data_IF_734810360106
#
_entry.id   IF_734810360106
#
_cell.length_a   1.000
_cell.length_b   1.000
_cell.length_c   1.000
_cell.angle_alpha   90.00
_cell.angle_beta   90.00
_cell.angle_gamma   90.00
#
_symmetry.space_group_name_H-M   'P 1'
#
loop_
_entity.id
_entity.type
_entity.pdbx_description
1 polymer ?
#
# COMPACT_ATOMS: atom_id res chain seq x y z
N UNK A 1 -4.06 -7.69 -9.63
CA UNK A 1 -3.12 -7.90 -8.80
C UNK A 1 -3.49 -9.45 -8.56
N UNK A 2 -4.36 -10.27 -8.71
CA UNK A 2 -4.47 -11.47 -8.22
C UNK A 2 -3.81 -12.44 -8.99
N UNK A 3 -4.31 -12.07 -10.23
CA UNK A 3 -2.99 -13.31 -11.06
C UNK A 3 -1.57 -12.90 -10.84
N UNK A 4 -1.58 -11.35 -10.67
CA UNK A 4 0.11 -10.96 -10.64
C UNK A 4 0.50 -11.97 -9.51
N UNK A 5 -0.19 -12.21 -8.14
CA UNK A 5 -0.12 -13.06 -7.23
C UNK A 5 -0.07 -14.67 -6.97
N UNK A 6 -0.71 -14.68 -7.92
CA UNK A 6 -0.62 -16.38 -8.40
C UNK A 6 0.90 -16.28 -9.02
N UNK A 7 1.73 -15.84 -9.46
CA UNK A 7 2.87 -16.20 -9.90
C UNK A 7 4.04 -15.70 -8.91
N UNK A 8 3.30 -14.53 -8.40
CA UNK A 8 4.46 -14.06 -7.72
C UNK A 8 3.83 -12.80 -6.47
N UNK A 9 3.76 -13.66 -5.65
CA UNK A 9 3.28 -12.41 -4.52
C UNK A 9 4.21 -10.83 -4.15
N UNK A 10 5.08 -11.33 -4.05
CA UNK A 10 6.01 -9.92 -3.85
C UNK A 10 5.97 -8.99 -5.26
N UNK A 11 6.01 -9.09 -6.56
CA UNK A 11 5.50 -8.64 -7.60
C UNK A 11 3.94 -7.69 -7.25
N UNK A 12 3.08 -8.68 -7.07
CA UNK A 12 1.99 -8.30 -6.77
C UNK A 12 1.27 -7.16 -5.65
N UNK A 13 2.51 -7.29 -4.75
CA UNK A 13 1.89 -6.54 -3.61
C UNK A 13 2.90 -5.14 -4.04
N UNK A 14 3.79 -4.71 -4.54
CA UNK A 14 4.40 -3.98 -4.75
C UNK A 14 3.58 -3.07 -6.10
N UNK A 15 3.18 -3.96 -6.83
CA UNK A 15 2.42 -3.33 -8.14
C UNK A 15 1.32 -2.45 -7.53
N UNK A 16 0.78 -3.12 -6.34
CA UNK A 16 -0.28 -2.64 -5.79
C UNK A 16 -0.22 -1.58 -4.95
N UNK A 17 1.10 -1.53 -4.22
CA UNK A 17 1.35 -0.43 -3.69
C UNK A 17 1.50 1.05 -4.40
N UNK A 18 1.83 0.86 -5.53
CA UNK A 18 1.67 1.85 -6.00
C UNK A 18 0.41 2.25 -7.08
N UNK A 19 -0.48 1.63 -7.50
CA UNK A 19 -1.76 1.03 -7.58
C UNK A 19 -2.79 1.78 -7.02
N UNK A 20 -2.56 1.57 -5.74
CA UNK A 20 -3.57 1.99 -4.67
C UNK A 20 -3.18 3.72 -4.36
N UNK A 21 -1.94 4.33 -4.46
CA UNK A 21 -1.86 5.64 -4.36
C UNK A 21 -2.62 6.37 -5.42
N UNK A 22 -2.24 5.41 -6.89
CA UNK A 22 -2.37 6.53 -8.31
C UNK A 22 -4.41 6.48 -8.27
N UNK A 23 -4.82 5.35 -7.69
CA UNK A 23 -6.22 4.82 -7.25
C UNK A 23 -6.90 6.51 -6.21
N UNK A 24 -6.10 5.84 -5.45
CA UNK A 24 -6.20 6.97 -4.19
C UNK A 24 -6.88 8.64 -4.96
N UNK A 25 -5.84 8.84 -5.22
CA UNK A 25 -5.62 10.27 -5.64
C UNK A 25 -6.54 10.86 -6.88
N UNK A 26 -6.45 9.89 -8.02
CA UNK A 26 -7.06 9.59 -9.24
C UNK A 26 -8.45 9.26 -9.50
N UNK A 27 -9.15 8.51 -8.77
CA UNK A 27 -10.56 7.96 -9.12
C UNK A 27 -11.09 8.18 -7.72
N UNK A 28 -11.01 7.73 -6.41
CA UNK A 28 -11.55 7.63 -5.17
C UNK A 28 -11.93 9.10 -4.62
N UNK A 29 -10.63 10.04 -4.93
CA UNK A 29 -10.79 11.47 -4.75
C UNK A 29 -12.51 12.43 -5.79
N UNK A 30 -12.57 11.64 -6.50
CA UNK A 30 -13.24 11.89 -7.47
C UNK A 30 -14.64 12.35 -6.22
N UNK A 31 -14.92 11.48 -5.50
CA UNK A 31 -16.31 11.34 -4.45
C UNK A 31 -16.24 12.16 -3.50
N UNK A 32 -14.67 13.15 -3.05
CA UNK A 32 -14.57 13.35 -1.94
C UNK A 32 -15.42 14.90 -1.65
N UNK A 33 -16.05 15.03 -0.43
CA UNK A 33 -16.21 16.49 0.20
C UNK A 33 -15.46 17.63 -0.01
N UNK A 34 -15.08 18.85 -1.11
CA UNK A 34 -14.11 19.50 -1.48
C UNK A 34 -15.29 20.56 -1.56
N UNK A 35 -14.40 22.09 -1.59
CA UNK A 35 -14.73 23.63 -2.05
C UNK A 35 -14.25 23.49 -3.42
N UNK A 36 -14.77 24.17 -4.15
CA UNK A 36 -14.42 24.29 -5.46
C UNK A 36 -12.90 25.03 -5.21
N UNK A 37 -12.70 25.59 -4.33
CA UNK A 37 -10.84 25.90 -4.32
C UNK A 37 -9.98 24.94 -4.01
N UNK A 38 -10.58 24.12 -3.20
CA UNK A 38 -9.82 22.50 -2.74
C UNK A 38 -9.73 21.88 -4.25
N UNK A 39 -10.57 21.79 -4.78
CA UNK A 39 -11.03 20.50 -5.97
C UNK A 39 -9.99 21.08 -6.85
N UNK A 40 -10.14 22.54 -7.46
CA UNK A 40 -9.34 23.10 -8.23
C UNK A 40 -7.96 22.52 -7.85
N UNK A 41 -7.28 22.95 -6.88
CA UNK A 41 -6.21 22.70 -6.39
C UNK A 41 -5.94 21.06 -6.37
N UNK A 42 -6.50 20.40 -5.84
CA UNK A 42 -6.47 19.23 -6.29
C UNK A 42 -6.41 18.21 -7.99
N UNK A 43 -7.35 18.89 -8.02
CA UNK A 43 -7.36 18.93 -9.82
C UNK A 43 -5.88 19.46 -10.19
N UNK A 44 -5.12 20.32 -10.24
CA UNK A 44 -3.69 20.31 -10.77
C UNK A 44 -2.51 19.52 -10.29
N UNK A 45 -2.70 18.84 -8.69
CA UNK A 45 -1.83 18.29 -7.86
C UNK A 45 -2.08 17.03 -8.85
N UNK A 46 -3.16 16.37 -9.24
CA UNK A 46 -3.42 14.91 -9.50
C UNK A 46 -3.45 15.45 -11.08
N UNK A 47 -3.01 15.91 -12.17
CA UNK A 47 -2.51 16.15 -13.40
C UNK A 47 -1.40 16.22 -13.26
N UNK A 48 -0.37 16.70 -12.14
CA UNK A 48 1.10 16.59 -12.00
C UNK A 48 1.52 15.17 -11.74
N UNK A 49 0.44 14.66 -10.74
CA UNK A 49 0.84 13.20 -10.19
C UNK A 49 1.22 12.28 -11.40
N UNK A 50 -0.23 12.44 -12.10
CA UNK A 50 -0.65 11.73 -13.34
C UNK A 50 0.60 11.65 -14.21
N UNK A 51 0.94 12.93 -14.90
CA UNK A 51 1.77 12.95 -15.58
C UNK A 51 3.19 13.11 -14.96
N UNK A 52 4.26 12.45 -13.80
CA UNK A 52 4.68 11.71 -13.95
C UNK A 52 4.92 10.19 -13.86
N UNK A 53 4.07 9.64 -13.30
CA UNK A 53 3.67 8.14 -13.65
C UNK A 53 3.70 8.06 -15.00
N UNK A 54 2.73 8.42 -16.14
CA UNK A 54 2.87 8.24 -17.59
C UNK A 54 4.00 8.51 -18.22
N UNK A 55 4.45 10.06 -17.92
CA UNK A 55 5.69 10.57 -19.08
C UNK A 55 7.10 10.11 -18.73
N UNK A 56 7.44 9.81 -17.41
CA UNK A 56 8.57 10.19 -16.35
C UNK A 56 8.70 9.05 -15.73
N UNK A 57 7.41 7.91 -15.48
CA UNK A 57 7.68 6.04 -15.18
C UNK A 57 7.49 6.53 -13.54
N UNK A 58 7.03 7.46 -12.84
CA UNK A 58 7.87 7.90 -11.27
C UNK A 58 6.64 6.75 -10.82
N UNK A 59 7.68 6.03 -9.76
CA UNK A 59 7.28 4.95 -8.54
C UNK A 59 6.28 5.48 -7.63
N UNK A 60 5.19 5.56 -7.34
CA UNK A 60 4.50 5.62 -5.74
C UNK A 60 4.66 4.74 -4.51
N UNK A 61 5.36 5.20 -3.97
CA UNK A 61 4.69 3.74 -2.46
C UNK A 61 3.89 4.35 -1.43
N UNK A 62 3.13 3.58 -0.55
CA UNK A 62 2.59 4.18 0.58
C UNK A 62 2.66 3.30 1.70
N UNK A 63 3.71 4.02 2.23
CA UNK A 63 4.03 3.62 3.68
C UNK A 63 3.00 3.89 4.96
N UNK A 64 2.46 2.97 5.69
CA UNK A 64 1.65 3.57 6.10
C UNK A 64 1.53 3.01 7.77
N UNK A 65 2.06 2.35 7.81
CA UNK A 65 2.60 1.53 9.17
C UNK A 65 3.66 2.36 9.80
N UNK A 66 3.29 2.42 11.28
CA UNK A 66 3.76 3.59 12.34
C UNK A 66 4.55 2.36 13.38
N UNK A 67 4.61 1.28 13.43
CA UNK A 67 4.79 0.14 14.21
C UNK A 67 4.33 0.19 15.54
N UNK A 68 3.13 0.99 15.72
CA UNK A 68 2.70 1.49 16.99
C UNK A 68 1.10 0.04 17.12
N UNK A 69 1.11 0.13 18.84
CA UNK A 69 -0.57 -0.40 19.10
C UNK A 69 -1.32 0.68 18.57
N UNK A 70 -2.63 -0.79 18.23
CA UNK A 70 -3.73 0.43 18.15
C UNK A 70 -3.89 1.24 18.95
N UNK A 71 -4.25 2.18 19.45
CA UNK A 71 -4.47 3.06 20.59
C UNK A 71 -3.21 4.29 21.50
N UNK A 72 -1.68 3.86 20.83
CA UNK A 72 -1.16 4.50 21.54
C UNK A 72 -1.04 6.14 21.27
N UNK A 73 -1.80 6.26 19.87
CA UNK A 73 -1.90 7.69 19.30
C UNK A 73 -2.92 7.99 18.45
N UNK A 74 -3.78 9.20 18.92
CA UNK A 74 -4.55 9.69 18.26
C UNK A 74 -4.00 10.22 16.87
N UNK A 75 -4.61 9.32 16.15
CA UNK A 75 -4.06 9.29 14.19
C UNK A 75 -2.84 8.80 14.38
N UNK A 76 -1.75 9.79 13.43
CA UNK A 76 -0.59 9.25 13.39
C UNK A 76 -0.08 9.73 13.90
N UNK A 77 1.95 8.93 14.32
CA UNK A 77 2.67 9.39 14.84
C UNK A 77 3.61 10.25 13.99
N UNK A 78 3.54 10.00 12.38
CA UNK A 78 4.06 11.26 11.66
C UNK A 78 3.69 12.64 12.24
N UNK A 79 4.64 13.22 11.90
CA UNK A 79 4.13 15.09 11.89
C UNK A 79 4.74 15.77 11.55
N UNK A 80 4.33 16.56 10.47
CA UNK A 80 4.54 17.33 9.51
C UNK A 80 4.63 19.16 10.15
N UNK A 81 5.47 19.61 9.95
CA UNK A 81 5.67 21.51 10.65
C UNK A 81 5.57 21.97 9.20
N UNK A 82 4.51 22.91 9.27
CA UNK A 82 4.32 23.85 8.29
C UNK A 82 5.69 24.83 7.56
N UNK A 83 6.12 24.95 6.58
CA UNK A 83 7.50 25.94 6.81
C UNK A 83 6.51 26.30 5.08
N UNK A 84 7.44 27.91 4.54
CA UNK A 84 7.66 28.31 3.18
C UNK A 84 7.69 26.97 2.39
N UNK A 85 6.72 27.10 1.49
CA UNK A 85 6.58 25.91 0.60
C UNK A 85 6.80 25.07 0.80
N UNK A 86 5.86 24.54 2.01
CA UNK A 86 5.62 23.03 2.16
C UNK A 86 5.57 22.89 3.76
N UNK A 87 6.22 21.87 3.85
CA UNK A 87 5.91 21.33 5.19
C UNK A 87 7.73 19.73 5.70
N UNK A 88 8.02 20.33 6.40
CA UNK A 88 8.82 19.27 7.47
C UNK A 88 8.38 18.53 7.84
N UNK A 89 8.54 17.07 7.47
CA UNK A 89 7.77 16.04 7.55
C UNK A 89 9.15 15.58 9.28
N UNK A 90 8.65 14.64 10.35
CA UNK A 90 9.78 14.00 10.91
C UNK A 90 8.27 13.16 11.57
N UNK A 91 8.90 11.60 11.42
CA UNK A 91 8.50 10.27 12.14
C UNK A 91 9.28 9.06 11.45
N UNK A 92 8.26 7.54 11.60
CA UNK A 92 9.18 6.84 11.15
C UNK A 92 7.63 6.10 10.82
N UNK A 93 7.71 5.07 9.51
CA UNK A 93 7.32 4.21 9.01
C UNK A 93 7.85 2.67 8.98
N UNK A 94 6.83 1.74 9.07
CA UNK A 94 7.73 0.21 9.08
C UNK A 94 6.85 -0.31 7.79
N UNK A 95 7.03 -1.35 7.66
CA UNK A 95 7.05 -2.14 6.41
C UNK A 95 6.82 -1.67 4.74
N UNK A 96 8.07 -0.68 4.93
CA UNK A 96 7.42 0.15 3.51
C UNK A 96 7.92 0.03 2.24
N UNK A 97 7.18 -0.62 1.26
CA UNK A 97 7.71 -1.48 0.58
C UNK A 97 8.03 -0.65 -0.70
N UNK A 98 8.48 -1.37 -1.67
CA UNK A 98 9.91 0.06 -2.27
C UNK A 98 10.53 0.76 -1.99
N UNK A 99 10.51 0.70 -0.54
CA UNK A 99 11.58 1.67 0.31
C UNK A 99 12.79 2.04 -0.56
N UNK A 100 13.16 1.73 -1.18
CA UNK A 100 14.72 1.72 -2.28
C UNK A 100 14.37 2.31 -3.64
N UNK A 101 12.92 1.97 -3.92
CA UNK A 101 12.99 1.99 -5.51
C UNK A 101 11.57 3.06 -6.07
N UNK A 102 10.93 3.62 -4.97
CA UNK A 102 9.92 4.65 -4.99
C UNK A 102 10.72 5.68 -5.15
N UNK A 103 10.07 6.85 -6.41
CA UNK A 103 10.65 8.05 -6.34
C UNK A 103 9.75 8.98 -5.11
N UNK A 104 8.33 7.97 -4.92
CA UNK A 104 7.81 9.31 -4.02
C UNK A 104 7.26 8.26 -2.88
N UNK A 105 7.20 8.47 -1.41
CA UNK A 105 6.43 8.16 -0.52
C UNK A 105 5.30 9.19 0.09
N UNK A 106 4.04 8.39 -0.54
CA UNK A 106 2.90 8.94 -0.20
C UNK A 106 2.83 8.69 1.74
N UNK A 107 2.79 9.41 2.70
CA UNK A 107 2.65 9.41 4.18
C UNK A 107 1.85 9.97 4.36
N UNK A 108 0.86 9.11 5.12
CA UNK A 108 -0.15 9.85 6.67
C UNK A 108 0.60 10.52 7.08
N UNK A 109 0.23 11.87 7.94
CA UNK A 109 0.71 12.56 9.21
C UNK A 109 -0.85 13.55 9.65
N UNK A 110 0.08 14.08 10.92
CA UNK A 110 -0.79 14.96 11.33
C UNK A 110 0.20 16.62 11.07
N UNK A 111 -0.55 17.42 10.89
CA UNK A 111 0.41 18.82 10.80
C UNK A 111 0.02 19.15 11.72
N UNK A 112 1.04 20.08 12.18
CA UNK A 112 0.91 20.53 13.38
C UNK A 112 -0.12 21.57 13.15
N UNK A 113 -0.89 21.84 14.72
CA UNK A 113 -2.65 22.62 14.44
C UNK A 113 -3.24 22.60 13.99
N UNK A 114 -3.29 21.34 12.84
CA UNK A 114 -4.46 21.03 12.33
C UNK A 114 -4.96 19.42 13.01
N UNK A 115 -6.01 18.87 13.42
CA UNK A 115 -6.31 17.58 13.86
C UNK A 115 -6.79 17.02 12.51
N UNK A 116 -6.92 17.27 11.43
CA UNK A 116 -7.34 16.37 10.34
C UNK A 116 -5.53 15.82 9.74
N UNK A 117 -6.16 14.17 9.21
CA UNK A 117 -4.91 13.18 8.41
C UNK A 117 -4.49 14.26 7.29
N UNK A 118 -3.54 14.19 7.09
CA UNK A 118 -2.60 14.91 5.60
C UNK A 118 -2.04 13.16 4.68
N UNK A 119 -2.11 13.39 3.79
CA UNK A 119 -1.29 12.84 2.63
C UNK A 119 -0.28 13.73 1.68
N UNK A 120 0.32 12.97 2.12
CA UNK A 120 1.93 14.12 1.69
C UNK A 120 2.64 13.14 0.53
N UNK A 121 3.01 13.48 -0.77
CA UNK A 121 4.18 12.66 -0.99
C UNK A 121 5.50 13.19 -1.03
N UNK A 122 6.52 12.60 -0.31
CA UNK A 122 7.74 12.67 0.62
C UNK A 122 8.79 11.98 -0.84
N UNK A 123 9.63 13.51 -1.75
CA UNK A 123 10.40 12.90 -2.54
C UNK A 123 11.56 12.32 -1.91
N UNK A 124 11.78 10.86 -2.61
CA UNK A 124 12.92 9.42 -1.87
C UNK A 124 14.09 10.43 -1.69
N UNK A 125 14.74 11.16 -2.23
CA UNK A 125 15.64 12.18 -2.58
C UNK A 125 15.74 12.91 -1.74
N UNK A 126 14.72 13.34 -0.65
CA UNK A 126 14.88 14.44 -0.34
C UNK A 126 16.17 14.40 1.61
N UNK A 127 16.25 15.53 1.60
CA UNK A 127 16.99 15.05 2.76
C UNK A 127 16.51 15.02 3.62
N UNK A 128 16.69 14.50 4.75
CA UNK A 128 15.99 14.06 5.98
C UNK A 128 15.54 12.45 5.80
N UNK A 129 15.20 12.27 4.52
CA UNK A 129 14.55 10.77 4.41
C UNK A 129 15.92 9.18 4.22
N UNK A 130 15.52 8.66 5.25
CA UNK A 130 16.78 7.50 5.67
C UNK A 130 15.99 6.26 5.37
N UNK A 131 16.35 5.39 5.13
CA UNK A 131 16.17 4.30 4.72
C UNK A 131 16.93 3.46 5.91
N UNK A 132 16.01 2.04 7.10
CA UNK A 132 16.73 1.79 8.09
C UNK A 132 16.69 0.42 7.93
N UNK A 133 17.36 -0.32 8.70
CA UNK A 133 17.36 -1.79 9.04
C UNK A 133 17.23 -2.59 7.75
N UNK A 134 17.07 -3.82 7.72
CA UNK A 134 17.28 -5.21 6.70
C UNK A 134 15.74 -5.64 6.16
N UNK A 135 15.65 -6.22 4.96
CA UNK A 135 14.54 -6.75 4.81
C UNK A 135 14.99 -8.23 4.34
N UNK A 136 14.36 -9.41 4.96
CA UNK A 136 15.06 -10.92 5.13
C UNK A 136 13.71 -11.94 5.78
N UNK A 137 12.06 -11.59 5.49
CA UNK A 137 11.75 -12.16 6.14
C UNK A 137 11.72 -13.60 5.44
N UNK A 138 10.99 -14.35 6.16
CA UNK A 138 10.42 -16.10 5.31
C UNK A 138 9.81 -15.49 3.64
N UNK A 139 9.01 -14.90 4.13
CA UNK A 139 8.14 -14.65 2.70
C UNK A 139 8.61 -13.45 2.12
N UNK A 140 8.35 -12.74 0.84
CA UNK A 140 7.65 -11.62 0.29
C UNK A 140 9.28 -10.56 0.51
N UNK A 141 10.37 -11.29 0.16
CA UNK A 141 11.74 -10.84 0.10
C UNK A 141 11.56 -9.64 -1.40
N UNK A 142 11.55 -9.83 -2.13
CA UNK A 142 11.42 -9.08 -3.55
C UNK A 142 10.61 -7.48 -3.28
N UNK A 143 9.70 -7.53 -1.81
CA UNK A 143 8.48 -6.13 -1.63
C UNK A 143 10.04 -5.13 -1.39
N UNK A 144 11.00 -5.69 -0.70
CA UNK A 144 11.72 -4.37 -0.40
C UNK A 144 11.11 -3.72 1.18
N UNK A 145 10.47 -4.25 1.88
CA UNK A 145 9.64 -3.30 2.41
C UNK A 145 10.73 -2.75 3.53
N UNK A 146 11.74 -2.32 4.00
CA UNK A 146 12.47 -1.29 4.89
C UNK A 146 11.91 -0.50 5.80
N UNK A 147 12.20 0.01 6.69
CA UNK A 147 11.70 1.02 7.44
C UNK A 147 12.36 2.22 6.69
N UNK A 148 11.06 3.62 7.01
CA UNK A 148 11.72 4.80 6.73
C UNK A 148 11.65 6.00 7.77
N UNK A 149 12.53 6.53 8.03
CA UNK A 149 12.59 7.04 9.09
C UNK A 149 12.85 8.73 8.38
N UNK A 150 11.77 9.93 9.09
CA UNK A 150 12.14 11.00 8.40
C UNK A 150 12.51 11.87 9.25
N UNK A 151 13.26 12.74 9.60
CA UNK A 151 14.15 13.83 9.93
C UNK A 151 14.25 15.01 9.52
N UNK A 152 12.93 15.55 10.08
CA UNK A 152 12.86 16.92 8.90
C UNK A 152 13.02 17.07 7.59
N UNK A 153 12.53 15.81 6.66
CA UNK A 153 12.21 15.93 5.36
C UNK A 153 11.49 16.79 4.61
N UNK A 154 12.27 17.66 3.65
CA UNK A 154 11.17 18.50 3.27
C UNK A 154 10.07 17.95 2.21
N UNK A 155 8.79 18.43 2.13
CA UNK A 155 7.92 17.93 1.33
C UNK A 155 7.11 19.33 0.77
N UNK A 156 7.04 19.37 -0.42
CA UNK A 156 6.86 20.29 -1.75
C UNK A 156 5.66 20.32 -1.34
N UNK A 157 4.42 21.84 -1.10
CA UNK A 157 3.02 21.60 -1.48
C UNK A 157 2.46 21.11 -2.02
N UNK A 158 2.67 21.01 -3.19
CA UNK A 158 2.03 20.64 -4.33
C UNK A 158 2.24 18.96 -4.34
N UNK A 159 2.90 18.41 -3.44
CA UNK A 159 2.91 17.15 -3.17
C UNK A 159 1.94 16.59 -1.83
N UNK A 160 1.03 17.40 -1.52
CA UNK A 160 -0.15 17.52 -1.10
C UNK A 160 -1.10 16.60 -1.50
N UNK A 161 -1.54 15.75 -1.50
CA UNK A 161 -2.30 15.15 -3.18
C UNK A 161 -4.22 15.04 -2.73
N UNK A 162 -4.02 15.16 -1.61
CA UNK A 162 -5.53 15.11 -1.12
C UNK A 162 -5.39 16.55 -0.23
N UNK A 163 -6.87 16.73 0.13
CA UNK A 163 -7.49 17.86 0.61
C UNK A 163 -7.40 17.61 2.10
N UNK A 164 -7.11 19.06 2.65
CA UNK A 164 -6.98 18.35 4.50
C UNK A 164 -7.82 17.50 5.01
N UNK A 165 -7.96 16.05 5.44
CA UNK A 165 -9.04 15.63 5.56
C UNK A 165 -9.95 14.69 5.00
N UNK A 166 -8.98 15.07 3.62
CA UNK A 166 -9.74 13.89 2.65
C UNK A 166 -9.37 12.44 2.62
N UNK A 167 -7.96 11.90 3.40
CA UNK A 167 -8.07 11.01 3.27
C UNK A 167 -8.72 10.19 4.58
N UNK A 168 -9.24 10.75 5.86
CA UNK A 168 -10.69 10.81 7.05
C UNK A 168 -11.73 10.33 6.07
N UNK A 169 -12.34 11.32 5.57
CA UNK A 169 -13.22 10.96 4.15
C UNK A 169 -13.06 9.28 3.72
N UNK A 170 -12.00 9.13 3.04
CA UNK A 170 -12.06 7.87 2.06
C UNK A 170 -11.97 7.12 2.94
N UNK A 171 -11.60 6.46 4.20
CA UNK A 171 -11.45 5.51 5.47
C UNK A 171 -12.90 5.84 5.84
N UNK A 172 -13.73 6.43 6.11
CA UNK A 172 -15.20 6.37 6.74
C UNK A 172 -16.05 5.89 5.37
N UNK A 173 -15.68 6.19 3.96
CA UNK A 173 -16.64 6.35 2.84
C UNK A 173 -16.10 4.82 2.50
N UNK A 174 -15.04 4.59 1.99
CA UNK A 174 -14.34 3.10 1.68
C UNK A 174 -13.73 2.53 2.55
N UNK A 175 -14.20 1.74 3.41
CA UNK A 175 -13.10 0.88 3.90
C UNK A 175 -12.48 -0.15 3.47
N UNK A 176 -13.13 -0.80 2.31
CA UNK A 176 -12.69 -1.54 1.40
C UNK A 176 -11.37 -1.13 1.11
N UNK A 177 -10.56 0.07 0.97
CA UNK A 177 -9.47 0.75 0.78
C UNK A 177 -8.43 0.20 1.32
N UNK A 178 -8.44 -0.40 2.44
CA UNK A 178 -7.96 -1.42 3.57
C UNK A 178 -7.51 -2.48 3.18
N UNK A 179 -8.29 -3.12 2.44
CA UNK A 179 -8.56 -3.97 1.96
C UNK A 179 -7.69 -4.35 0.23
N UNK A 180 -7.44 -3.39 -0.20
CA UNK A 180 -6.14 -3.41 -1.23
C UNK A 180 -5.06 -3.95 -1.58
N UNK A 181 -4.41 -5.24 -0.80
CA UNK A 181 -3.68 -5.80 -0.39
C UNK A 181 -4.30 -7.45 -0.67
N UNK A 182 -5.57 -7.06 -0.29
CA UNK A 182 -6.30 -8.66 -0.61
C UNK A 182 -6.36 -9.12 -1.53
N UNK A 183 -6.40 -8.68 -2.76
CA UNK A 183 -6.11 -9.17 -3.93
C UNK A 183 -4.63 -9.90 -4.47
N UNK A 184 -3.75 -9.73 -3.78
CA UNK A 184 -2.18 -9.97 -3.76
C UNK A 184 -2.30 -11.68 -3.11
N UNK A 185 -3.22 -11.58 -1.95
CA UNK A 185 -3.28 -12.62 -0.52
C UNK A 185 -4.06 -13.54 -1.48
N UNK A 186 -5.00 -13.35 -2.17
CA UNK A 186 -6.18 -14.27 -3.34
C UNK A 186 -5.27 -15.16 -4.47
N UNK A 187 -4.65 -14.40 -4.90
CA UNK A 187 -3.22 -15.30 -6.07
C UNK A 187 -2.70 -15.62 -4.79
N UNK A 188 -1.92 -15.82 -3.80
CA UNK A 188 -0.93 -16.55 -3.53
C UNK A 188 -1.94 -17.87 -2.84
N UNK A 189 -3.08 -17.52 -2.38
CA UNK A 189 -4.01 -18.66 -1.97
C UNK A 189 -4.11 -19.51 -3.03
N UNK A 190 -4.47 -19.01 -4.20
CA UNK A 190 -5.00 -20.18 -5.37
C UNK A 190 -3.59 -20.23 -6.05
N UNK A 191 -2.67 -19.79 -6.20
CA UNK A 191 -1.36 -20.74 -6.49
C UNK A 191 -1.41 -21.80 -5.38
N UNK A 192 -1.06 -21.69 -4.38
CA UNK A 192 -0.97 -23.52 -2.89
C UNK A 192 -2.23 -23.91 -3.78
N UNK A 193 -3.50 -23.49 -3.83
CA UNK A 193 -4.52 -25.04 -3.84
C UNK A 193 -3.73 -25.04 -5.41
N UNK A 194 -4.14 -24.48 -6.43
CA UNK A 194 -3.16 -25.17 -7.86
C UNK A 194 -1.96 -26.15 -7.84
N UNK A 195 -1.11 -25.34 -7.29
CA UNK A 195 -0.15 -26.69 -6.33
C UNK A 195 -0.40 -27.54 -6.09
N UNK A 196 -1.69 -27.92 -5.00
CA UNK A 196 -2.05 -29.00 -4.01
C UNK A 196 -2.60 -29.68 -5.13
N UNK A 197 -3.58 -29.22 -5.99
CA UNK A 197 -4.24 -29.95 -6.90
C UNK A 197 -3.48 -30.62 -7.63
N UNK A 198 -2.14 -30.17 -8.12
CA UNK A 198 -1.51 -30.86 -9.41
C UNK A 198 -0.49 -31.99 -8.42
N UNK A 199 -0.12 -31.42 -7.76
CA UNK A 199 0.68 -32.85 -6.33
C UNK A 199 -0.02 -33.68 -6.10
N UNK A 200 -1.33 -33.93 -6.28
CA UNK A 200 -2.52 -34.87 -5.82
C UNK A 200 -3.04 -35.39 -6.79
N UNK A 201 -3.25 -34.39 -8.37
CA UNK A 201 -3.07 -35.60 -9.63
C UNK A 201 -2.16 -36.79 -10.22
N UNK A 202 -1.09 -36.44 -9.52
CA UNK A 202 0.20 -36.94 -9.42
C UNK A 202 1.27 -36.30 -10.35
N UNK A 203 1.64 -34.79 -10.65
CA UNK A 203 2.31 -34.20 -11.31
C UNK A 203 3.26 -33.96 -10.59
N UNK A 204 4.63 -34.82 -10.72
CA UNK A 204 5.71 -34.42 -10.29
C UNK A 204 5.58 -35.72 -8.76
N UNK A 205 4.98 -37.06 -8.95
CA UNK A 205 4.84 -38.08 -7.87
C UNK A 205 4.00 -39.11 -8.98
N UNK A 206 3.13 -40.17 -7.27
CA UNK A 206 2.43 -41.08 -7.79
C UNK A 206 0.92 -40.54 -7.81
N UNK A 207 0.30 -41.03 -8.37
CA UNK A 207 -1.21 -40.26 -8.68
C UNK A 207 -2.19 -41.22 -6.78
N UNK A 208 -1.08 -41.71 -6.44
CA UNK A 208 -1.98 -42.50 -4.75
C UNK A 208 -2.55 -41.55 -3.66
N UNK A 209 -1.81 -40.46 -3.97
CA UNK A 209 -1.63 -39.27 -2.88
C UNK A 209 -3.69 -39.33 -3.03
N UNK A 210 -3.80 -38.82 -4.54
CA UNK A 210 -5.58 -38.40 -4.98
C UNK A 210 -6.61 -39.17 -3.91
N UNK A 211 -5.96 -40.44 -3.82
CA UNK A 211 -7.37 -41.46 -3.72
C UNK A 211 -7.29 -41.55 -1.70
N UNK A 212 -6.49 -40.77 -1.14
CA UNK A 212 -6.50 -40.72 0.46
C UNK A 212 -7.45 -40.13 0.96
N UNK A 213 -8.23 -40.47 1.75
CA UNK A 213 -9.42 -39.69 2.16
C UNK A 213 -9.11 -38.21 2.82
N UNK A 214 -7.96 -38.81 3.32
CA UNK A 214 -7.43 -37.53 4.44
C UNK A 214 -6.90 -36.12 3.31
N UNK A 215 -6.46 -36.40 2.68
CA UNK A 215 -5.57 -35.60 1.40
C UNK A 215 -6.94 -34.90 0.70
N UNK A 216 -7.66 -35.63 0.08
CA UNK A 216 -9.29 -34.97 0.02
C UNK A 216 -9.79 -34.08 0.72
N UNK A 217 -10.57 -34.42 2.14
CA UNK A 217 -11.13 -33.39 3.14
C UNK A 217 -9.85 -32.35 3.15
N UNK A 218 -8.93 -32.57 2.73
CA UNK A 218 -7.79 -31.39 2.92
C UNK A 218 -7.49 -30.75 2.37
N UNK A 219 -7.78 -30.90 0.38
CA UNK A 219 -7.89 -30.69 -0.44
C UNK A 219 -9.27 -29.08 -0.17
N UNK A 220 -10.43 -29.92 0.13
CA UNK A 220 -11.84 -29.79 0.09
C UNK A 220 -11.85 -28.60 1.13
N UNK A 221 -10.93 -28.29 2.60
CA UNK A 221 -11.19 -27.59 3.04
C UNK A 221 -10.19 -26.37 2.39
N UNK A 222 -8.92 -26.42 1.70
CA UNK A 222 -8.39 -25.27 1.24
C UNK A 222 -9.00 -25.09 0.19
N UNK A 223 -10.16 -25.84 -0.52
CA UNK A 223 -11.00 -24.96 -1.61
C UNK A 223 -12.45 -24.27 -1.55
N UNK A 224 -13.15 -24.79 -0.06
CA UNK A 224 -14.08 -23.93 0.57
C UNK A 224 -13.79 -22.42 1.43
N UNK A 225 -12.10 -22.65 1.90
CA UNK A 225 -11.57 -20.98 1.73
C UNK A 225 -11.24 -19.61 1.33
N UNK A 226 -10.53 -20.73 0.00
CA UNK A 226 -10.42 -19.52 -1.19
C UNK A 226 -11.71 -19.03 -1.45
N UNK A 227 -12.65 -19.75 -1.63
CA UNK A 227 -13.98 -19.53 -2.40
C UNK A 227 -14.65 -18.30 -1.07
N UNK A 228 -14.54 -19.23 0.13
CA UNK A 228 -15.34 -18.23 0.90
C UNK A 228 -13.98 -16.74 1.43
N UNK A 229 -13.03 -16.59 0.94
CA UNK A 229 -12.40 -15.47 0.64
C UNK A 229 -12.18 -14.53 -0.82
N UNK A 230 -12.79 -15.35 -1.81
CA UNK A 230 -13.45 -14.12 -2.81
C UNK A 230 -14.94 -13.94 -2.74
N UNK A 231 -15.61 -14.51 -1.72
CA UNK A 231 -16.82 -13.71 -1.64
C UNK A 231 -16.98 -12.62 -0.76
N UNK A 232 -16.16 -12.38 -0.37
CA UNK A 232 -15.76 -10.91 0.70
C UNK A 232 -15.44 -9.92 0.05
#
# INVERSE_FOLDING_TARGET
SEELGRHCGSTALTFNMHTATTMLVGQIADDLDMTDEERAVHEERRSELWRGVIAEGRLHAQPFSEGLAPGETAGFAARAVPVDGGYLLTGRKVFASLSEVADLHNVTCMVEGDDRVRFLGVPADADGVIIEGDWDPLGMRGTNSRNLVFDGAFVPAENEFLPPGGFDQMATRWPYFYTTLTFTYLGIQRAVLDYTTDYLRGEGGTSERRDMPQKQHGWAQMRLAWERSQAL
#
